data_IF_233650074176
#
_entry.id   IF_233650074176
#
_cell.length_a   1.000
_cell.length_b   1.000
_cell.length_c   1.000
_cell.angle_alpha   90.00
_cell.angle_beta   90.00
_cell.angle_gamma   90.00
#
_symmetry.space_group_name_H-M   'P 1'
#
loop_
_entity.id
_entity.type
_entity.pdbx_description
1 polymer ?
#
# COMPACT_ATOMS: atom_id res chain seq x y z
N UNK A 1 41.28 -74.87 28.57
CA UNK A 1 41.03 -74.79 26.98
C UNK A 1 40.69 -73.38 26.80
N UNK A 2 41.12 -72.62 25.99
CA UNK A 2 40.67 -71.26 26.01
C UNK A 2 40.03 -71.29 24.54
N UNK A 3 38.54 -70.91 25.17
CA UNK A 3 37.80 -70.58 23.72
C UNK A 3 37.55 -69.78 23.14
N UNK A 4 36.44 -69.33 22.21
CA UNK A 4 36.35 -68.32 21.33
C UNK A 4 36.41 -66.76 22.47
N UNK A 5 36.85 -65.80 21.77
CA UNK A 5 36.05 -64.59 22.44
C UNK A 5 35.25 -63.84 22.25
N UNK A 6 34.23 -63.01 22.87
CA UNK A 6 33.32 -62.28 22.60
C UNK A 6 33.56 -61.55 21.60
N UNK A 7 34.48 -60.60 21.40
CA UNK A 7 34.96 -59.69 20.56
C UNK A 7 35.22 -60.07 18.95
N UNK A 8 35.86 -61.31 19.24
CA UNK A 8 36.20 -62.32 18.37
C UNK A 8 35.17 -62.96 17.55
N UNK A 9 33.81 -63.35 18.05
CA UNK A 9 32.78 -63.85 17.88
C UNK A 9 31.92 -62.36 17.25
N UNK A 10 31.73 -61.57 18.03
CA UNK A 10 31.17 -60.20 17.27
C UNK A 10 31.80 -59.94 15.98
N UNK A 11 33.09 -59.58 15.73
CA UNK A 11 33.39 -59.35 14.52
C UNK A 11 32.94 -60.33 13.35
N UNK A 12 33.15 -61.60 14.21
CA UNK A 12 33.15 -62.67 12.77
C UNK A 12 31.45 -62.56 12.54
N UNK A 13 30.32 -61.80 13.02
CA UNK A 13 28.95 -61.76 12.66
C UNK A 13 28.47 -60.18 12.93
N UNK A 14 29.48 -59.29 12.54
CA UNK A 14 29.49 -58.04 12.63
C UNK A 14 28.18 -57.80 11.58
N UNK A 15 28.10 -58.31 10.33
CA UNK A 15 26.88 -57.79 9.54
C UNK A 15 25.65 -58.52 10.06
N UNK A 16 25.37 -58.67 11.11
CA UNK A 16 23.76 -59.68 11.72
C UNK A 16 23.52 -58.52 12.57
N UNK A 17 23.96 -57.16 13.03
CA UNK A 17 23.77 -56.43 14.28
C UNK A 17 23.30 -57.20 15.63
N UNK A 18 24.02 -58.48 15.91
CA UNK A 18 23.83 -58.31 17.20
C UNK A 18 24.37 -57.58 18.39
N UNK A 19 23.94 -57.37 19.25
CA UNK A 19 23.73 -56.64 20.57
C UNK A 19 24.74 -57.03 21.57
N UNK A 20 24.55 -58.24 21.74
CA UNK A 20 25.52 -59.19 23.05
C UNK A 20 25.76 -60.51 22.21
N UNK A 21 27.34 -60.88 23.11
CA UNK A 21 27.49 -61.90 22.91
C UNK A 21 27.54 -62.45 24.68
N UNK A 22 27.30 -64.36 24.63
CA UNK A 22 27.81 -64.80 25.75
C UNK A 22 28.08 -66.00 25.44
N UNK A 23 29.13 -66.61 26.36
CA UNK A 23 29.78 -67.95 26.01
C UNK A 23 28.95 -68.80 27.37
N UNK A 24 29.13 -70.50 27.01
CA UNK A 24 29.17 -71.08 28.12
C UNK A 24 30.18 -71.42 28.72
N UNK A 25 30.32 -71.98 30.48
CA UNK A 25 31.09 -72.10 30.84
C UNK A 25 31.31 -73.23 31.89
N UNK A 26 31.77 -74.06 32.12
CA UNK A 26 31.55 -75.08 33.35
C UNK A 26 32.85 -75.25 34.12
N UNK A 27 32.76 -76.73 35.13
CA UNK A 27 34.26 -76.60 35.64
C UNK A 27 35.50 -77.16 35.25
N UNK A 28 35.43 -77.25 33.44
CA UNK A 28 36.63 -77.06 33.18
C UNK A 28 36.96 -76.41 32.15
N UNK A 29 36.11 -74.97 32.46
CA UNK A 29 36.34 -73.59 31.36
C UNK A 29 35.39 -73.58 30.46
N UNK A 30 35.63 -72.79 29.10
CA UNK A 30 34.80 -72.95 27.94
C UNK A 30 33.97 -74.16 27.47
N UNK A 31 33.08 -73.95 27.35
CA UNK A 31 31.99 -75.14 26.73
C UNK A 31 31.68 -75.10 24.97
N UNK A 32 32.26 -74.65 24.59
CA UNK A 32 32.23 -74.59 22.96
C UNK A 32 30.84 -73.99 22.71
N UNK A 33 30.07 -73.52 23.62
CA UNK A 33 28.96 -72.80 22.95
C UNK A 33 28.85 -71.05 23.44
N UNK A 34 28.28 -70.51 22.24
CA UNK A 34 27.65 -69.30 22.20
C UNK A 34 26.59 -68.56 22.02
N UNK A 35 26.11 -67.81 22.42
CA UNK A 35 24.74 -67.66 22.00
C UNK A 35 24.70 -65.90 21.93
N UNK A 36 24.50 -65.16 20.52
CA UNK A 36 24.12 -64.35 19.94
C UNK A 36 22.53 -63.24 19.95
N UNK A 37 22.73 -62.26 21.11
CA UNK A 37 21.56 -61.68 21.76
C UNK A 37 21.26 -60.46 21.01
N UNK A 38 20.06 -60.25 20.03
CA UNK A 38 19.68 -59.72 19.30
C UNK A 38 19.30 -58.14 19.96
N UNK A 39 18.39 -56.95 19.35
CA UNK A 39 17.54 -56.06 20.00
C UNK A 39 15.95 -57.02 19.83
N UNK A 40 15.43 -56.39 20.89
CA UNK A 40 14.37 -56.86 21.51
C UNK A 40 13.19 -56.08 20.75
N UNK A 41 13.45 -56.54 19.38
CA UNK A 41 12.05 -55.76 18.20
C UNK A 41 11.93 -57.09 17.34
N UNK A 42 10.60 -56.70 16.64
CA UNK A 42 10.35 -57.92 15.33
C UNK A 42 11.17 -58.07 14.52
N UNK A 43 12.37 -56.31 14.14
CA UNK A 43 13.73 -56.57 13.06
C UNK A 43 15.18 -57.04 14.03
N UNK A 44 14.84 -56.67 15.24
CA UNK A 44 16.17 -57.70 15.79
C UNK A 44 16.04 -59.72 15.68
N UNK A 45 14.59 -59.88 15.99
CA UNK A 45 14.04 -60.94 15.41
C UNK A 45 14.31 -61.60 14.26
N UNK A 46 14.47 -60.78 12.89
CA UNK A 46 14.64 -61.03 11.15
C UNK A 46 16.21 -60.76 11.29
N UNK A 47 16.85 -60.30 11.85
CA UNK A 47 18.63 -60.30 11.76
C UNK A 47 18.84 -61.60 12.74
N UNK A 48 18.30 -61.78 13.49
CA UNK A 48 18.76 -63.51 14.24
C UNK A 48 18.30 -64.35 13.16
N UNK A 49 17.06 -64.14 12.64
CA UNK A 49 16.63 -65.08 11.23
C UNK A 49 17.39 -65.39 10.33
N UNK A 50 17.39 -64.29 9.88
CA UNK A 50 18.87 -64.28 8.86
C UNK A 50 20.12 -65.18 9.30
N UNK A 51 20.30 -64.34 9.98
CA UNK A 51 22.03 -65.17 10.70
C UNK A 51 21.43 -66.85 10.85
N UNK A 52 20.30 -67.65 11.46
CA UNK A 52 19.94 -68.63 11.11
C UNK A 52 19.91 -69.14 9.22
N UNK A 53 19.25 -68.69 9.17
CA UNK A 53 19.11 -68.89 7.85
C UNK A 53 20.39 -69.09 6.50
N UNK A 54 21.34 -68.18 7.19
CA UNK A 54 22.56 -68.47 6.27
C UNK A 54 23.32 -69.67 6.90
N UNK A 55 23.51 -69.83 8.28
CA UNK A 55 23.96 -71.25 8.78
C UNK A 55 23.05 -72.61 8.09
N UNK A 56 21.88 -72.57 7.90
CA UNK A 56 21.08 -73.43 7.13
C UNK A 56 21.57 -73.66 5.58
N UNK A 57 21.87 -72.66 4.88
CA UNK A 57 22.32 -72.56 3.79
C UNK A 57 23.65 -73.04 3.75
N UNK A 58 24.69 -72.96 4.08
CA UNK A 58 26.09 -73.22 4.45
C UNK A 58 25.90 -74.80 5.17
N UNK A 59 24.82 -75.84 5.11
CA UNK A 59 24.95 -77.06 5.93
C UNK A 59 25.69 -76.75 6.95
N UNK A 60 25.40 -75.89 8.03
CA UNK A 60 25.98 -75.38 9.16
C UNK A 60 25.32 -75.59 10.34
N UNK A 61 23.76 -75.72 10.15
CA UNK A 61 22.23 -75.81 11.02
C UNK A 61 22.75 -76.38 11.85
N UNK A 62 21.46 -76.46 12.54
CA UNK A 62 21.34 -77.55 13.61
C UNK A 62 21.38 -78.93 13.62
N UNK A 63 20.37 -79.34 12.67
CA UNK A 63 19.98 -80.60 11.77
C UNK A 63 21.68 -80.99 11.60
N UNK A 64 22.71 -80.28 10.83
CA UNK A 64 23.92 -80.58 10.49
C UNK A 64 24.71 -81.06 11.81
N UNK A 65 24.74 -80.00 12.27
CA UNK A 65 25.38 -80.29 13.87
C UNK A 65 24.81 -81.88 14.13
N UNK A 66 23.81 -82.24 14.53
CA UNK A 66 23.46 -83.62 14.86
C UNK A 66 23.61 -84.59 14.25
N UNK A 67 23.36 -84.69 12.65
CA UNK A 67 24.02 -85.76 11.79
C UNK A 67 25.16 -86.22 11.43
N UNK A 68 26.20 -84.88 11.27
CA UNK A 68 27.45 -84.90 10.94
C UNK A 68 28.47 -83.89 11.53
N UNK A 69 29.11 -84.00 12.59
CA UNK A 69 29.78 -83.18 13.45
C UNK A 69 31.51 -82.95 12.96
N UNK A 70 31.32 -81.85 11.65
CA UNK A 70 32.61 -81.69 11.22
C UNK A 70 33.26 -80.54 12.03
N UNK A 71 33.99 -81.00 12.68
CA UNK A 71 35.11 -79.61 13.79
C UNK A 71 35.95 -78.76 13.47
N UNK A 72 36.65 -79.47 12.50
CA UNK A 72 37.76 -78.44 11.51
C UNK A 72 37.76 -78.30 10.12
N UNK A 73 37.66 -77.24 9.67
CA UNK A 73 37.68 -77.09 7.78
C UNK A 73 39.17 -78.02 7.92
N UNK A 74 39.59 -78.33 6.66
CA UNK A 74 40.90 -78.32 6.31
C UNK A 74 41.66 -77.60 6.56
N UNK A 75 43.33 -77.50 7.26
CA UNK A 75 43.84 -76.27 7.74
C UNK A 75 43.85 -75.65 9.16
N UNK A 76 43.08 -76.69 9.95
CA UNK A 76 42.58 -76.45 11.21
C UNK A 76 42.02 -75.40 11.53
N UNK A 77 41.36 -74.88 11.00
CA UNK A 77 40.23 -73.46 11.25
C UNK A 77 38.79 -74.10 11.98
N UNK A 78 38.28 -73.79 12.98
CA UNK A 78 37.17 -74.51 13.82
C UNK A 78 36.24 -73.91 12.49
N UNK A 79 35.05 -75.07 12.54
CA UNK A 79 33.65 -74.57 12.15
C UNK A 79 32.70 -73.92 13.07
N UNK A 80 32.17 -73.04 12.63
CA UNK A 80 30.98 -73.07 13.27
C UNK A 80 29.62 -73.37 12.69
N UNK A 81 28.82 -73.75 14.12
CA UNK A 81 27.65 -73.90 13.89
C UNK A 81 26.47 -73.11 14.40
N UNK A 82 25.44 -72.88 13.71
CA UNK A 82 24.43 -71.50 14.02
C UNK A 82 23.07 -72.25 13.67
N UNK A 83 21.91 -71.36 15.13
CA UNK A 83 20.47 -71.94 14.89
C UNK A 83 19.98 -71.00 15.99
N UNK A 84 18.69 -70.73 15.38
CA UNK A 84 17.74 -69.62 16.70
C UNK A 84 17.62 -70.73 17.81
N UNK A 85 18.27 -70.35 19.17
CA UNK A 85 17.93 -70.96 20.35
C UNK A 85 16.64 -71.83 20.93
N UNK A 86 16.44 -72.45 21.23
CA UNK A 86 15.14 -73.21 21.62
C UNK A 86 15.24 -73.10 23.22
N UNK A 87 13.81 -73.25 23.47
CA UNK A 87 14.12 -73.56 25.13
C UNK A 87 14.96 -74.54 25.40
N UNK A 88 15.33 -75.72 25.15
CA UNK A 88 16.12 -76.40 25.45
C UNK A 88 17.58 -76.32 25.16
N UNK A 89 17.75 -75.45 24.25
CA UNK A 89 19.07 -75.00 23.67
C UNK A 89 19.76 -74.36 24.74
N UNK A 90 18.90 -73.20 25.73
CA UNK A 90 18.72 -72.02 26.44
C UNK A 90 19.12 -72.85 27.87
N UNK A 91 18.60 -74.31 28.44
CA UNK A 91 18.78 -74.74 29.57
C UNK A 91 20.44 -75.83 29.69
N UNK A 92 20.16 -76.42 28.19
CA UNK A 92 22.17 -76.81 27.72
C UNK A 92 23.02 -75.37 28.11
N UNK A 93 22.67 -74.70 28.12
CA UNK A 93 23.92 -73.43 27.71
C UNK A 93 24.07 -73.22 28.81
N UNK A 94 22.92 -72.81 30.05
CA UNK A 94 22.71 -72.41 31.48
C UNK A 94 23.00 -73.62 32.47
N UNK A 95 23.36 -75.00 31.88
CA UNK A 95 23.55 -76.27 32.99
C UNK A 95 24.86 -76.54 34.12
N UNK A 96 25.74 -75.25 33.83
CA UNK A 96 26.54 -74.94 34.87
C UNK A 96 26.75 -73.88 35.46
N UNK A 97 25.99 -73.03 35.21
CA UNK A 97 25.66 -71.35 35.19
C UNK A 97 24.70 -71.23 36.52
N UNK A 98 25.80 -70.31 37.77
CA UNK A 98 25.03 -70.39 38.79
C UNK A 98 24.81 -68.71 39.34
N UNK A 99 23.93 -68.50 39.94
CA UNK A 99 23.46 -67.28 40.00
C UNK A 99 23.25 -65.92 38.80
N UNK A 100 24.14 -64.77 38.98
CA UNK A 100 24.17 -63.95 38.01
C UNK A 100 25.03 -64.22 36.63
N UNK A 101 25.33 -65.43 36.37
CA UNK A 101 25.69 -65.83 35.08
C UNK A 101 25.02 -66.55 33.97
N UNK A 102 23.77 -66.94 35.03
CA UNK A 102 22.27 -68.05 34.21
C UNK A 102 22.15 -66.40 33.04
N UNK A 103 21.65 -67.07 31.98
CA UNK A 103 21.07 -66.25 30.98
C UNK A 103 19.23 -66.28 31.10
N UNK A 104 18.99 -64.83 31.94
CA UNK A 104 17.94 -65.14 31.77
C UNK A 104 16.88 -65.13 29.98
N UNK A 105 15.59 -65.70 30.09
CA UNK A 105 15.29 -66.28 29.11
C UNK A 105 13.86 -66.43 29.19
N UNK A 106 12.88 -65.52 28.44
CA UNK A 106 11.44 -65.95 28.21
C UNK A 106 10.93 -66.65 27.15
N UNK A 107 10.13 -67.54 26.85
CA UNK A 107 9.60 -67.78 25.58
C UNK A 107 8.37 -66.99 25.12
N UNK A 108 8.33 -66.13 24.05
CA UNK A 108 6.77 -65.24 23.63
C UNK A 108 6.73 -66.15 22.23
N UNK A 109 5.66 -65.68 22.41
CA UNK A 109 5.19 -65.72 20.80
C UNK A 109 5.37 -64.85 19.72
N UNK A 110 5.59 -65.76 18.54
CA UNK A 110 6.40 -65.16 17.76
C UNK A 110 5.13 -64.25 16.79
N UNK A 111 3.95 -64.92 16.90
CA UNK A 111 3.08 -63.90 16.50
C UNK A 111 2.93 -61.79 17.15
N UNK A 112 2.76 -61.88 18.49
CA UNK A 112 3.01 -61.20 18.97
C UNK A 112 4.03 -60.24 19.09
N UNK A 113 5.57 -61.16 19.30
CA UNK A 113 6.70 -60.12 19.08
C UNK A 113 7.01 -59.61 17.71
N UNK A 114 6.75 -60.46 16.56
CA UNK A 114 7.22 -60.29 15.53
C UNK A 114 5.98 -59.93 14.38
N UNK A 115 4.84 -60.82 14.88
CA UNK A 115 4.11 -60.30 13.19
C UNK A 115 3.09 -59.16 13.31
N UNK A 116 2.87 -58.74 14.61
CA UNK A 116 1.43 -57.89 15.23
C UNK A 116 2.37 -56.53 14.83
N UNK A 117 4.04 -56.50 15.50
CA UNK A 117 4.65 -55.26 15.07
C UNK A 117 5.10 -55.04 13.62
N UNK A 118 5.30 -55.76 13.28
CA UNK A 118 5.29 -55.67 11.38
C UNK A 118 4.30 -55.09 10.53
N UNK A 119 2.91 -55.38 11.23
CA UNK A 119 1.66 -55.74 10.27
C UNK A 119 1.86 -53.71 10.39
N UNK A 120 1.61 -53.38 12.40
CA UNK A 120 1.64 -52.17 12.91
C UNK A 120 2.40 -51.40 11.80
N UNK A 121 3.80 -51.67 11.95
CA UNK A 121 4.62 -50.71 11.04
C UNK A 121 4.54 -50.79 9.67
N UNK A 122 3.78 -51.49 8.71
CA UNK A 122 3.73 -51.87 7.52
C UNK A 122 2.04 -50.43 7.65
N UNK A 123 0.97 -50.42 8.31
CA UNK A 123 0.27 -49.69 8.61
C UNK A 123 0.27 -48.23 8.44
N UNK A 124 1.61 -48.05 9.51
CA UNK A 124 1.89 -46.67 9.80
C UNK A 124 2.37 -46.45 8.35
N UNK A 125 3.40 -46.80 7.71
CA UNK A 125 4.25 -46.53 6.59
C UNK A 125 3.31 -46.15 5.23
N UNK A 126 2.04 -47.06 5.72
CA UNK A 126 0.80 -46.78 4.57
C UNK A 126 -0.14 -45.22 5.15
N UNK A 127 -0.26 -45.04 6.11
CA UNK A 127 -0.50 -43.91 6.75
C UNK A 127 0.14 -42.33 6.57
N UNK A 128 1.88 -42.87 6.67
CA UNK A 128 3.20 -41.98 6.24
C UNK A 128 3.30 -41.89 4.72
N UNK A 129 2.67 -42.31 3.92
CA UNK A 129 2.61 -42.04 2.46
C UNK A 129 1.92 -41.25 1.89
N UNK A 130 0.27 -41.41 2.82
CA UNK A 130 -0.97 -40.74 2.89
C UNK A 130 -0.61 -39.35 2.92
N UNK A 131 -0.29 -39.28 4.46
CA UNK A 131 0.04 -37.85 5.03
C UNK A 131 1.21 -37.10 4.15
N UNK A 132 2.58 -37.70 3.55
CA UNK A 132 3.01 -36.95 2.43
C UNK A 132 2.42 -36.43 1.22
N UNK A 133 1.95 -37.48 0.84
CA UNK A 133 1.43 -36.89 -0.44
C UNK A 133 0.51 -35.77 -0.48
N UNK A 134 -0.44 -35.83 0.87
CA UNK A 134 -1.86 -34.93 1.23
C UNK A 134 -0.69 -33.27 1.34
N UNK A 135 0.36 -33.43 2.20
CA UNK A 135 1.44 -32.16 2.38
C UNK A 135 1.90 -31.43 0.71
N UNK A 136 2.23 -32.35 0.06
CA UNK A 136 2.76 -32.29 -1.56
C UNK A 136 1.37 -31.70 -2.11
N UNK A 137 0.52 -31.91 -2.09
CA UNK A 137 -0.57 -31.32 -2.58
C UNK A 137 -1.08 -29.86 -2.14
N UNK A 138 -1.05 -30.06 -0.87
CA UNK A 138 -1.17 -28.42 0.28
C UNK A 138 0.33 -27.71 -0.25
N UNK A 139 0.87 -27.88 -0.30
CA UNK A 139 2.72 -26.89 -0.89
C UNK A 139 2.42 -26.61 -2.29
N UNK A 140 1.89 -27.46 -3.39
CA UNK A 140 1.41 -26.84 -4.32
C UNK A 140 0.60 -26.11 -4.80
N UNK A 141 -0.58 -26.10 -4.01
CA UNK A 141 -1.52 -25.02 -3.73
C UNK A 141 -1.24 -23.58 -3.20
N UNK A 142 -0.53 -23.61 -2.02
CA UNK A 142 -0.05 -22.72 -1.91
C UNK A 142 1.25 -22.14 -2.50
N UNK A 143 1.77 -22.66 -3.36
CA UNK A 143 2.46 -21.93 -4.42
C UNK A 143 1.42 -21.00 -5.21
N UNK A 144 0.76 -21.88 -5.94
CA UNK A 144 0.12 -21.22 -6.88
C UNK A 144 -1.28 -20.18 -6.06
N UNK A 145 -1.25 -19.96 -5.20
CA UNK A 145 -1.99 -19.05 -4.20
C UNK A 145 -1.20 -17.55 -4.38
N UNK A 146 0.14 -18.25 -3.48
CA UNK A 146 1.15 -17.17 -3.20
C UNK A 146 1.58 -16.53 -4.99
N UNK A 147 1.37 -16.94 -5.76
CA UNK A 147 2.04 -16.19 -7.35
C UNK A 147 0.31 -15.56 -7.79
N UNK A 148 -0.93 -16.11 -7.86
CA UNK A 148 -2.02 -15.27 -7.53
C UNK A 148 -2.00 -13.98 -6.56
N UNK A 149 -1.78 -14.22 -5.42
CA UNK A 149 -1.70 -12.94 -4.82
C UNK A 149 -0.87 -12.23 -5.07
N UNK A 150 0.45 -12.14 -5.61
CA UNK A 150 1.45 -11.43 -6.38
C UNK A 150 0.81 -11.15 -7.32
N UNK A 151 0.37 -11.41 -8.43
CA UNK A 151 -0.47 -10.34 -9.22
C UNK A 151 -1.78 -10.18 -8.93
N UNK A 152 -1.88 -10.29 -8.40
CA UNK A 152 -3.38 -9.19 -8.05
C UNK A 152 -2.52 -8.54 -7.62
N UNK A 153 -1.97 -8.78 -6.37
CA UNK A 153 -1.38 -6.78 -5.48
C UNK A 153 -0.54 -6.29 -6.98
N UNK A 154 -0.32 -6.69 -7.74
CA UNK A 154 1.00 -5.68 -8.63
C UNK A 154 -0.50 -4.81 -9.51
N UNK A 155 -1.58 -5.63 -10.07
CA UNK A 155 -2.39 -5.35 -10.48
C UNK A 155 -3.02 -4.07 -9.99
N UNK A 156 -3.20 -4.24 -9.07
CA UNK A 156 -4.10 -3.23 -7.93
C UNK A 156 -3.06 -1.81 -8.07
N UNK A 157 -1.57 -1.93 -7.20
CA UNK A 157 -0.55 -1.00 -7.35
C UNK A 157 -0.63 -0.26 -8.45
N UNK A 158 -0.71 -0.85 -9.19
CA UNK A 158 -0.70 0.03 -11.13
C UNK A 158 -2.30 0.49 -10.85
N UNK A 159 -3.29 -0.14 -10.73
CA UNK A 159 -4.59 0.71 -10.33
C UNK A 159 -4.84 2.24 -9.82
N UNK A 160 -4.25 1.84 -8.80
CA UNK A 160 -3.94 2.80 -7.29
C UNK A 160 -3.21 4.33 -8.22
N UNK A 161 -1.80 3.96 -8.96
CA UNK A 161 -0.99 5.25 -9.48
C UNK A 161 -2.00 5.18 -10.97
N UNK A 162 -2.43 5.12 -11.75
CA UNK A 162 -3.35 5.51 -12.49
C UNK A 162 -4.62 6.55 -12.08
N UNK A 163 -4.95 6.01 -10.79
CA UNK A 163 -5.81 6.81 -10.32
C UNK A 163 -5.48 8.13 -9.72
N UNK A 164 -4.14 7.92 -9.22
CA UNK A 164 -3.47 9.17 -8.80
C UNK A 164 -3.21 10.24 -9.78
N UNK A 165 -2.69 9.62 -11.14
CA UNK A 165 -2.74 10.49 -12.26
C UNK A 165 -4.12 11.03 -12.71
N UNK A 166 -4.88 10.28 -12.67
CA UNK A 166 -5.98 10.53 -12.82
C UNK A 166 -6.88 12.27 -12.27
N UNK A 167 -6.36 11.90 -11.10
CA UNK A 167 -6.81 12.82 -9.98
C UNK A 167 -5.91 14.17 -10.51
N UNK A 168 -4.68 13.82 -10.45
CA UNK A 168 -3.94 15.07 -10.64
C UNK A 168 -3.91 15.72 -11.78
N UNK A 169 -4.32 15.29 -13.02
CA UNK A 169 -4.44 15.87 -14.22
C UNK A 169 -5.58 16.63 -14.32
N UNK A 170 -6.74 16.04 -13.29
CA UNK A 170 -8.49 17.04 -13.44
C UNK A 170 -7.78 17.67 -12.17
N UNK A 171 -6.78 17.76 -11.32
CA UNK A 171 -6.34 19.35 -10.31
C UNK A 171 -6.05 20.13 -11.01
N UNK A 172 -5.10 19.81 -12.44
CA UNK A 172 -4.03 20.55 -13.25
C UNK A 172 -4.80 21.27 -14.12
N UNK A 173 -5.65 20.76 -14.52
CA UNK A 173 -7.09 20.90 -15.53
C UNK A 173 -7.82 22.32 -15.00
N UNK A 174 -8.08 22.21 -13.92
CA UNK A 174 -8.68 23.39 -12.98
C UNK A 174 -8.22 24.37 -12.44
N UNK A 175 -6.73 24.14 -12.16
CA UNK A 175 -5.57 25.19 -11.95
C UNK A 175 -6.12 25.90 -13.08
N UNK A 176 -5.29 25.73 -14.20
CA UNK A 176 -5.11 25.72 -15.75
C UNK A 176 -6.73 26.65 -16.26
N UNK A 177 -7.97 26.76 -15.64
CA UNK A 177 -9.25 26.88 -16.62
C UNK A 177 -9.58 28.11 -15.54
N UNK A 178 -8.86 28.39 -13.67
CA UNK A 178 -8.76 29.29 -12.80
C UNK A 178 -7.88 30.24 -13.24
N UNK A 179 -6.73 29.67 -14.02
CA UNK A 179 -5.58 30.92 -14.27
C UNK A 179 -6.37 31.39 -15.87
N UNK A 180 -6.69 31.25 -16.69
CA UNK A 180 -7.45 31.56 -17.47
C UNK A 180 -8.17 32.54 -17.31
N UNK A 181 -9.30 31.79 -16.06
CA UNK A 181 -9.99 32.87 -15.92
C UNK A 181 -9.89 34.45 -15.56
N UNK A 182 -8.79 33.99 -14.53
CA UNK A 182 -8.21 34.90 -13.74
C UNK A 182 -7.79 36.50 -14.57
N UNK A 183 -6.73 35.56 -15.68
CA UNK A 183 -6.39 36.49 -16.44
C UNK A 183 -6.93 37.31 -17.71
N UNK A 184 -8.69 36.72 -17.80
CA UNK A 184 -9.67 37.22 -18.46
C UNK A 184 -10.23 38.60 -17.34
N UNK A 185 -10.60 38.05 -16.38
CA UNK A 185 -10.79 39.00 -15.56
C UNK A 185 -9.77 40.25 -15.37
N UNK A 186 -8.45 40.34 -14.99
CA UNK A 186 -7.62 40.91 -14.95
C UNK A 186 -8.02 41.94 -16.26
N UNK A 187 -8.02 41.31 -17.20
CA UNK A 187 -7.84 42.10 -18.62
C UNK A 187 -8.89 43.28 -18.40
N UNK A 188 -10.06 42.57 -17.99
CA UNK A 188 -10.95 43.43 -18.18
C UNK A 188 -11.60 44.52 -17.40
N UNK A 189 -10.81 44.32 -15.79
CA UNK A 189 -10.61 45.41 -15.32
C UNK A 189 -9.46 46.50 -15.30
N UNK A 190 -8.79 45.63 -16.23
CA UNK A 190 -7.65 47.02 -16.78
C UNK A 190 -8.24 47.96 -17.60
N UNK A 191 -9.11 47.16 -18.83
CA UNK A 191 -9.56 48.01 -19.56
C UNK A 191 -10.55 48.78 -19.03
N UNK A 192 -11.40 48.75 -17.75
CA UNK A 192 -12.40 49.83 -17.11
C UNK A 192 -11.78 50.42 -16.55
N UNK A 193 -10.29 50.18 -15.79
CA UNK A 193 -9.57 51.06 -15.07
C UNK A 193 -9.02 52.49 -16.11
N UNK A 194 -8.59 51.91 -17.14
CA UNK A 194 -8.41 52.32 -18.39
C UNK A 194 -9.36 53.87 -18.61
N UNK A 195 -10.59 53.42 -18.55
CA UNK A 195 -12.11 54.17 -18.81
C UNK A 195 -12.05 55.47 -18.40
N UNK A 196 -12.00 54.79 -17.08
CA UNK A 196 -12.09 55.96 -15.58
C UNK A 196 -10.78 56.85 -15.95
N UNK A 197 -9.55 56.53 -15.92
CA UNK A 197 -8.50 57.73 -15.81
C UNK A 197 -8.65 58.39 -16.97
N UNK A 198 -9.55 57.91 -18.49
CA UNK A 198 -9.76 58.68 -19.41
C UNK A 198 -10.82 59.83 -19.03
N UNK A 199 -11.81 59.12 -18.45
CA UNK A 199 -13.08 60.40 -18.26
C UNK A 199 -12.36 60.89 -16.79
N UNK A 200 -11.78 60.51 -16.17
CA UNK A 200 -11.79 61.60 -14.99
C UNK A 200 -10.41 62.58 -15.82
N UNK A 201 -9.24 62.42 -16.68
CA UNK A 201 -8.91 63.04 -17.30
C UNK A 201 -9.64 64.45 -17.68
N UNK A 202 -10.60 63.77 -18.92
CA UNK A 202 -11.50 64.83 -19.40
C UNK A 202 -12.39 66.17 -18.43
N UNK A 203 -12.77 65.36 -17.58
CA UNK A 203 -13.75 66.05 -16.41
C UNK A 203 -12.85 67.29 -15.94
N UNK A 204 -11.42 66.50 -15.33
CA UNK A 204 -10.14 67.74 -15.13
C UNK A 204 -10.44 68.99 -15.63
N UNK A 205 -9.57 68.49 -17.09
CA UNK A 205 -9.09 69.48 -18.59
C UNK A 205 -10.76 70.45 -18.51
N UNK A 206 -12.15 70.14 -18.22
CA UNK A 206 -13.02 70.60 -18.61
C UNK A 206 -13.44 71.72 -16.80
N UNK A 207 -13.05 70.99 -16.44
CA UNK A 207 -12.97 71.76 -14.72
C UNK A 207 -11.93 72.83 -14.64
N UNK A 208 -10.49 72.60 -14.99
CA UNK A 208 -9.71 73.92 -15.48
C UNK A 208 -9.80 74.64 -16.42
N UNK A 209 -10.85 74.38 -17.45
CA UNK A 209 -11.25 75.58 -18.70
C UNK A 209 -12.05 76.40 -18.11
N UNK A 210 -13.28 75.77 -17.34
CA UNK A 210 -13.89 76.86 -17.08
C UNK A 210 -13.66 77.82 -15.79
N UNK A 211 -12.51 76.92 -14.91
CA UNK A 211 -12.27 77.96 -14.08
C UNK A 211 -11.19 79.17 -14.09
N UNK A 212 -10.74 78.81 -15.60
CA UNK A 212 -9.39 79.60 -16.09
C UNK A 212 -10.51 80.89 -16.67
N UNK A 213 -11.44 80.58 -17.90
CA UNK A 213 -12.67 81.16 -18.02
C UNK A 213 -13.28 82.13 -16.77
N UNK A 214 -13.84 81.77 -15.94
CA UNK A 214 -14.16 82.27 -14.55
C UNK A 214 -13.40 83.34 -14.15
N UNK A 215 -11.85 82.80 -13.88
CA UNK A 215 -11.11 84.12 -13.84
C UNK A 215 -10.74 85.22 -14.46
N UNK A 216 -10.84 84.77 -15.95
CA UNK A 216 -10.13 85.98 -16.83
C UNK A 216 -11.46 86.67 -17.18
N UNK A 217 -12.58 86.52 -16.75
CA UNK A 217 -13.61 87.23 -16.75
C UNK A 217 -13.64 88.38 -15.50
N UNK A 218 -13.52 87.33 -14.01
CA UNK A 218 -13.29 88.19 -12.47
C UNK A 218 -12.50 89.61 -12.98
N UNK A 219 -11.50 89.04 -13.32
CA UNK A 219 -10.11 89.51 -13.15
C UNK A 219 -10.44 91.09 -13.95
N UNK A 220 -10.91 90.79 -15.61
CA UNK A 220 -10.89 91.90 -16.35
C UNK A 220 -12.04 92.72 -16.12
N UNK A 221 -13.31 92.60 -15.36
CA UNK A 221 -14.47 92.81 -14.25
C UNK A 221 -13.94 93.90 -13.58
N UNK A 222 -12.96 93.43 -12.57
CA UNK A 222 -12.01 94.26 -11.23
C UNK A 222 -11.07 95.02 -11.94
N UNK A 223 -10.08 94.83 -13.18
CA UNK A 223 -9.54 96.01 -14.11
C UNK A 223 -10.48 97.33 -14.37
N UNK A 224 -12.20 96.86 -14.80
CA UNK A 224 -12.97 97.71 -15.60
C UNK A 224 -13.38 98.58 -14.15
N UNK A 225 -13.56 98.01 -12.83
CA UNK A 225 -14.24 98.46 -11.93
C UNK A 225 -12.99 99.40 -11.78
N UNK A 226 -12.02 99.60 -11.49
CA UNK A 226 -10.34 100.03 -11.34
C UNK A 226 -10.14 100.85 -11.99
N UNK A 227 -10.39 100.89 -13.30
CA UNK A 227 -10.24 102.23 -14.30
C UNK A 227 -11.73 103.24 -14.30
N UNK A 228 -12.91 102.29 -13.83
CA UNK A 228 -13.73 103.43 -13.57
C UNK A 228 -13.93 104.69 -12.58
N UNK A 229 -12.98 103.42 -11.24
CA UNK A 229 -12.92 104.33 -9.85
C UNK A 229 -11.62 105.37 -10.06
N UNK A 230 -11.06 105.45 -11.35
CA UNK A 230 -10.17 106.19 -11.29
C UNK A 230 -10.31 107.95 -12.24
N UNK A 231 -11.08 106.88 -13.20
CA UNK A 231 -12.05 108.23 -14.21
C UNK A 231 -13.12 108.95 -13.01
N UNK A 232 -13.68 108.42 -12.12
CA UNK A 232 -14.97 108.81 -11.06
C UNK A 232 -14.08 110.00 -10.10
N UNK A 233 -12.56 109.96 -9.98
CA UNK A 233 -11.90 110.53 -9.17
C UNK A 233 -11.21 111.88 -10.04
N UNK A 234 -11.38 112.34 -11.49
CA UNK A 234 -10.39 113.35 -12.01
C UNK A 234 -11.78 114.26 -12.45
N UNK A 235 -12.66 114.61 -11.15
CA UNK A 235 -13.59 115.86 -11.18
C UNK A 235 -13.87 116.91 -11.84
N UNK A 236 -13.14 116.90 -13.02
CA UNK A 236 -13.36 118.25 -13.92
C UNK A 236 -14.10 117.76 -15.36
N UNK A 237 -15.64 118.27 -15.03
CA UNK A 237 -16.08 117.92 -16.11
C UNK A 237 -16.36 117.82 -17.66
N UNK A 238 -16.12 116.90 -18.25
CA UNK A 238 -16.28 116.87 -19.93
C UNK A 238 -17.21 116.09 -20.76
N UNK A 239 -18.56 116.33 -21.19
CA UNK A 239 -19.77 115.30 -21.72
C UNK A 239 -18.70 114.05 -22.37
N UNK A 240 -17.76 114.40 -23.11
CA UNK A 240 -17.39 112.98 -23.50
C UNK A 240 -16.60 111.74 -22.23
N UNK A 241 -16.57 112.29 -20.97
CA UNK A 241 -16.39 111.28 -20.08
C UNK A 241 -17.48 110.74 -19.53
N UNK A 242 -18.53 111.45 -19.59
CA UNK A 242 -19.69 110.38 -19.47
C UNK A 242 -20.48 109.48 -20.21
N UNK A 243 -20.24 109.75 -21.53
CA UNK A 243 -20.11 108.76 -22.53
C UNK A 243 -19.57 107.04 -22.38
N UNK A 244 -18.22 107.59 -21.95
CA UNK A 244 -16.75 106.35 -21.60
C UNK A 244 -17.34 105.67 -20.58
N UNK A 245 -17.75 106.30 -19.20
CA UNK A 245 -18.45 105.71 -18.19
C UNK A 245 -19.67 105.15 -18.20
N UNK A 246 -20.54 105.48 -19.40
CA UNK A 246 -21.51 104.38 -19.42
C UNK A 246 -20.94 103.44 -20.37
N UNK A 247 -20.35 103.41 -21.75
CA UNK A 247 -19.47 102.20 -22.09
C UNK A 247 -19.12 101.07 -21.06
N UNK A 248 -18.39 101.43 -19.95
CA UNK A 248 -17.65 101.08 -19.24
C UNK A 248 -18.63 100.01 -17.98
N UNK A 249 -19.84 101.09 -17.44
CA UNK A 249 -20.62 100.16 -17.38
C UNK A 249 -21.70 99.36 -17.60
N UNK A 250 -21.64 99.40 -19.08
CA UNK A 250 -22.22 98.57 -19.74
C UNK A 250 -21.63 97.33 -19.66
N UNK A 251 -20.21 97.43 -19.96
CA UNK A 251 -18.90 96.25 -20.07
C UNK A 251 -18.91 95.56 -18.93
N UNK A 252 -18.76 95.88 -17.83
CA UNK A 252 -19.04 95.39 -16.29
C UNK A 252 -20.06 94.97 -16.02
N UNK A 253 -21.29 95.17 -16.64
CA UNK A 253 -22.69 94.97 -16.54
C UNK A 253 -22.71 93.16 -17.21
N UNK A 254 -22.01 93.59 -18.94
CA UNK A 254 -21.61 92.31 -19.75
C UNK A 254 -20.27 91.47 -18.74
N UNK A 255 -19.79 91.51 -18.41
CA UNK A 255 -18.76 90.43 -17.51
C UNK A 255 -19.83 89.77 -16.13
N UNK A 256 -20.81 90.72 -15.68
CA UNK A 256 -20.89 90.11 -14.71
C UNK A 256 -21.89 89.33 -15.02
N UNK A 257 -23.05 89.34 -15.61
CA UNK A 257 -23.80 88.59 -16.92
C UNK A 257 -23.12 87.20 -17.22
N UNK A 258 -21.89 87.40 -17.80
CA UNK A 258 -21.48 86.00 -18.22
C UNK A 258 -20.65 85.46 -17.07
N UNK A 259 -20.16 85.90 -15.67
CA UNK A 259 -19.66 84.95 -14.91
C UNK A 259 -21.01 84.10 -14.70
N UNK A 260 -22.26 84.82 -14.11
CA UNK A 260 -23.62 84.63 -13.59
C UNK A 260 -24.22 83.57 -14.35
N UNK A 261 -23.62 83.45 -15.62
CA UNK A 261 -24.87 82.37 -16.46
C UNK A 261 -23.60 81.02 -16.54
N UNK A 262 -22.26 81.66 -16.57
CA UNK A 262 -21.36 80.42 -15.99
C UNK A 262 -21.43 79.79 -15.02
N UNK A 263 -22.11 80.37 -13.90
CA UNK A 263 -21.80 79.85 -12.92
C UNK A 263 -23.23 78.91 -12.87
N UNK A 264 -24.59 79.51 -13.28
CA UNK A 264 -25.40 78.19 -13.95
C UNK A 264 -25.04 77.28 -14.45
N UNK A 265 -24.36 77.75 -15.26
CA UNK A 265 -24.18 76.57 -16.90
C UNK A 265 -23.59 74.94 -15.48
N UNK A 266 -22.25 75.63 -14.84
CA UNK A 266 -21.59 74.40 -13.90
C UNK A 266 -22.95 74.09 -12.87
N UNK A 267 -23.62 74.64 -12.27
CA UNK A 267 -24.54 74.15 -11.47
C UNK A 267 -25.74 72.85 -11.87
N UNK A 268 -25.95 73.21 -13.15
CA UNK A 268 -27.07 72.39 -14.21
C UNK A 268 -25.65 71.25 -15.00
N UNK A 269 -24.69 71.54 -14.96
CA UNK A 269 -23.89 70.62 -15.36
C UNK A 269 -23.83 69.04 -14.24
N UNK A 270 -23.58 69.78 -12.86
CA UNK A 270 -22.90 69.32 -11.54
C UNK A 270 -24.59 68.02 -11.45
N UNK A 271 -25.40 68.62 -11.25
CA UNK A 271 -26.44 68.08 -11.36
C UNK A 271 -27.10 67.09 -12.33
N UNK A 272 -26.78 67.46 -13.53
CA UNK A 272 -26.77 66.77 -14.44
C UNK A 272 -25.43 64.90 -14.55
N UNK A 273 -24.27 65.22 -14.23
CA UNK A 273 -23.56 64.11 -13.91
C UNK A 273 -24.45 63.51 -12.50
N UNK A 274 -24.53 64.15 -11.69
CA UNK A 274 -24.80 63.33 -10.47
C UNK A 274 -25.90 62.06 -10.62
N UNK A 275 -27.02 62.59 -11.65
CA UNK A 275 -27.78 61.80 -12.11
C UNK A 275 -27.38 60.58 -12.79
N UNK A 276 -26.44 60.76 -13.17
CA UNK A 276 -25.70 60.18 -14.62
C UNK A 276 -24.88 59.50 -13.34
N UNK A 277 -24.11 59.49 -12.47
CA UNK A 277 -24.00 58.67 -11.71
C UNK A 277 -24.85 57.54 -11.06
N UNK A 278 -25.78 58.30 -10.44
CA UNK A 278 -26.71 57.14 -10.03
C UNK A 278 -27.03 56.19 -10.85
N UNK A 279 -27.58 56.80 -11.81
CA UNK A 279 -28.18 56.10 -13.05
C UNK A 279 -27.00 55.06 -13.30
N UNK A 280 -25.85 55.12 -13.84
CA UNK A 280 -24.68 53.95 -14.04
C UNK A 280 -24.75 53.06 -12.80
N UNK A 281 -24.30 53.55 -11.41
CA UNK A 281 -24.24 52.90 -10.39
C UNK A 281 -25.78 51.92 -10.51
N UNK A 282 -27.02 51.96 -10.29
CA UNK A 282 -28.09 51.83 -10.45
C UNK A 282 -28.03 50.38 -11.39
N UNK A 283 -27.11 50.49 -12.90
CA UNK A 283 -27.47 49.74 -13.94
C UNK A 283 -26.12 48.63 -13.40
N UNK A 284 -25.25 49.36 -12.79
CA UNK A 284 -23.62 48.03 -12.19
C UNK A 284 -24.24 47.51 -11.36
N UNK A 285 -25.19 47.36 -10.41
CA UNK A 285 -25.42 47.26 -9.22
C UNK A 285 -27.00 46.06 -9.83
N UNK A 286 -27.81 46.14 -11.34
CA UNK A 286 -28.39 45.64 -11.18
C UNK A 286 -27.92 44.48 -12.02
N UNK A 287 -27.07 44.50 -13.15
CA UNK A 287 -25.78 43.66 -13.71
C UNK A 287 -25.11 42.76 -12.79
N UNK A 288 -24.84 43.59 -11.89
CA UNK A 288 -23.62 42.30 -10.80
C UNK A 288 -24.94 41.47 -10.00
N UNK A 289 -26.47 42.02 -9.80
CA UNK A 289 -27.55 40.97 -8.97
C UNK A 289 -27.63 40.02 -10.06
N UNK A 290 -27.70 39.88 -11.39
CA UNK A 290 -28.08 39.17 -12.90
C UNK A 290 -26.54 37.89 -12.46
N UNK A 291 -25.45 38.73 -12.37
CA UNK A 291 -24.36 37.62 -12.66
C UNK A 291 -24.60 36.73 -11.50
N UNK A 292 -24.84 37.45 -10.25
CA UNK A 292 -24.51 36.31 -9.22
C UNK A 292 -25.86 35.65 -8.86
N UNK A 293 -26.58 35.51 -9.30
CA UNK A 293 -28.11 34.56 -9.51
C UNK A 293 -27.80 33.86 -10.59
N UNK A 294 -27.00 34.16 -11.71
CA UNK A 294 -26.85 32.96 -12.86
C UNK A 294 -25.80 32.04 -11.87
N UNK A 295 -24.68 32.62 -11.42
CA UNK A 295 -23.65 31.91 -10.49
C UNK A 295 -24.18 30.88 -9.36
N UNK A 296 -25.19 31.21 -9.04
CA UNK A 296 -25.96 30.79 -7.90
C UNK A 296 -26.98 29.18 -8.09
N UNK A 297 -27.29 29.95 -9.40
CA UNK A 297 -28.08 28.88 -10.38
C UNK A 297 -27.12 27.70 -10.89
N UNK A 298 -26.04 28.40 -11.49
CA UNK A 298 -24.99 27.09 -12.15
C UNK A 298 -24.34 26.04 -11.01
N UNK A 299 -24.25 26.60 -9.77
CA UNK A 299 -23.85 25.87 -9.11
C UNK A 299 -24.71 24.88 -8.14
N UNK A 300 -26.29 25.29 -8.03
CA UNK A 300 -27.10 24.28 -7.75
C UNK A 300 -27.49 23.56 -9.07
N UNK A 301 -27.11 23.43 -10.15
CA UNK A 301 -27.21 22.43 -11.18
C UNK A 301 -25.87 21.53 -11.17
N UNK A 302 -24.70 22.26 -10.99
CA UNK A 302 -23.47 21.48 -10.76
C UNK A 302 -23.12 20.49 -9.54
N UNK A 303 -24.13 20.98 -8.64
CA UNK A 303 -24.32 19.94 -7.37
C UNK A 303 -25.61 19.08 -7.74
N UNK A 304 -26.78 19.21 -8.33
CA UNK A 304 -27.37 18.37 -8.53
C UNK A 304 -26.84 17.51 -9.20
N UNK A 305 -26.21 17.77 -10.31
CA UNK A 305 -25.05 16.31 -11.45
C UNK A 305 -24.54 15.39 -9.99
N UNK A 306 -23.27 16.63 -9.42
CA UNK A 306 -22.76 15.41 -8.67
C UNK A 306 -23.13 14.71 -8.04
N UNK A 307 -24.58 14.97 -7.17
CA UNK A 307 -25.32 13.99 -6.68
C UNK A 307 -25.74 12.78 -6.93
N UNK A 308 -25.84 12.95 -8.17
CA UNK A 308 -26.84 12.10 -8.96
C UNK A 308 -25.44 11.08 -9.93
N UNK A 309 -24.47 11.66 -9.82
CA UNK A 309 -23.12 10.92 -9.95
C UNK A 309 -22.71 10.00 -8.98
N UNK A 310 -22.87 10.67 -7.29
CA UNK A 310 -22.36 10.27 -6.03
C UNK A 310 -23.14 8.47 -6.01
N UNK A 311 -24.92 9.23 -6.58
CA UNK A 311 -26.09 8.30 -5.97
C UNK A 311 -25.68 6.75 -7.07
N UNK A 312 -25.24 7.06 -8.48
CA UNK A 312 -24.98 6.17 -9.75
C UNK A 312 -23.95 5.34 -9.12
N UNK A 313 -22.87 6.02 -8.34
CA UNK A 313 -21.55 4.57 -8.08
C UNK A 313 -21.43 4.27 -7.10
N UNK A 314 -22.47 5.32 -5.71
CA UNK A 314 -22.97 4.31 -4.61
C UNK A 314 -23.68 2.80 -4.79
N UNK A 315 -24.70 2.97 -5.91
CA UNK A 315 -25.59 1.34 -6.02
C UNK A 315 -24.38 0.97 -6.87
N UNK A 316 -23.86 1.60 -7.78
CA UNK A 316 -22.82 0.06 -8.72
C UNK A 316 -22.17 -0.39 -7.66
N UNK A 317 -21.70 -0.01 -6.37
CA UNK A 317 -20.80 -0.25 -4.82
C UNK A 317 -21.44 -1.50 -4.56
N UNK A 318 -22.80 -1.09 -3.91
CA UNK A 318 -23.69 -1.86 -3.51
C UNK A 318 -24.08 -3.25 -4.21
N UNK A 319 -24.49 -3.10 -5.43
CA UNK A 319 -24.30 -4.09 -6.65
C UNK A 319 -23.52 -5.54 -6.66
N UNK A 320 -22.02 -4.48 -6.67
CA UNK A 320 -20.74 -5.39 -6.57
C UNK A 320 -20.45 -5.91 -5.62
N UNK A 321 -21.03 -5.51 -4.12
CA UNK A 321 -20.77 -6.41 -3.06
C UNK A 321 -21.67 -7.05 -2.27
N UNK A 322 -23.14 -6.96 -2.79
CA UNK A 322 -23.89 -8.18 -3.32
C UNK A 322 -23.55 -9.56 -4.47
N UNK A 323 -23.02 -8.82 -5.04
CA UNK A 323 -22.59 -10.04 -6.37
C UNK A 323 -21.23 -11.02 -5.53
N UNK A 324 -20.79 -10.73 -4.64
CA UNK A 324 -19.68 -10.96 -4.18
C UNK A 324 -19.65 -12.13 -2.66
N UNK A 325 -20.81 -11.62 -2.47
CA UNK A 325 -21.28 -12.54 -1.20
C UNK A 325 -22.49 -13.74 -1.72
#
# INVERSE_FOLDING_TARGET
WRGMGNKELFEYFKGYKAMKARHAYGPNGHRGMSVLIFEDSAIGYLEAENLHKHFVKEGRGKDDWDRRRVLFHPGGKRVLYGYIATQEDMEIFNKHSKGNTRLKHDMRPYQVMVVEPMEKMNEDNQKLMWFKNKVAKEQEHNKILEEAVSIVGGKLRMKESEIKIIRQRATDQHEESTREMNYLEQSYRQQIQHLYKDITRREHSLEKMQADLKKEHIDRFHQLEVYRAKLSRDMEIRKDEEEEEAKIHKEIARQKTIVESSIKDTEEYEHERQELIRDHDNRRREFRIRQLREEVDSEKLFEHERFQMLDKFSKKRQETASSIS
#
